data_IF_604785327860
#
_entry.id   IF_604785327860
#
_cell.length_a   1.000
_cell.length_b   1.000
_cell.length_c   1.000
_cell.angle_alpha   90.00
_cell.angle_beta   90.00
_cell.angle_gamma   90.00
#
_symmetry.space_group_name_H-M   'P 1'
#
loop_
_entity.id
_entity.type
_entity.pdbx_description
1 polymer ?
#
# COMPACT_ATOMS: atom_id res chain seq x y z
N UNK A 1 30.91 16.23 7.75
CA UNK A 1 29.52 16.24 6.88
C UNK A 1 29.46 15.17 5.98
N UNK A 2 28.44 14.07 6.33
CA UNK A 2 28.86 13.21 5.11
C UNK A 2 27.63 12.26 5.52
N UNK A 3 26.89 12.76 4.24
CA UNK A 3 25.68 11.18 3.45
C UNK A 3 24.85 11.00 4.51
N UNK A 4 23.69 11.23 4.54
CA UNK A 4 22.57 10.42 4.82
C UNK A 4 22.03 9.36 3.78
N UNK A 5 22.70 8.20 4.21
CA UNK A 5 22.53 6.71 2.99
C UNK A 5 21.69 5.66 3.68
N UNK A 6 20.10 6.02 2.36
CA UNK A 6 19.70 4.71 2.36
C UNK A 6 18.56 4.63 3.47
N UNK A 7 17.25 5.33 3.91
CA UNK A 7 16.28 4.86 4.70
C UNK A 7 15.71 3.34 3.44
N UNK A 8 15.06 2.65 4.27
CA UNK A 8 14.39 1.90 3.60
C UNK A 8 13.31 1.80 3.14
N UNK A 9 13.61 2.86 1.65
CA UNK A 9 12.61 3.10 0.88
C UNK A 9 12.22 2.38 -0.34
N UNK A 10 12.10 1.43 -0.71
CA UNK A 10 12.02 0.63 -1.29
C UNK A 10 10.93 -0.90 -1.45
N UNK A 11 9.96 -0.68 -0.37
CA UNK A 11 8.94 -1.81 -0.63
C UNK A 11 7.47 -0.72 -0.37
N UNK A 12 6.47 -1.13 -0.90
CA UNK A 12 6.59 -1.81 -2.54
C UNK A 12 7.81 -1.89 -3.57
N UNK A 13 8.81 -2.44 -3.99
CA UNK A 13 9.43 -2.30 -4.88
C UNK A 13 9.16 -1.71 -5.77
N UNK A 14 9.61 -0.46 -7.04
CA UNK A 14 8.72 0.12 -7.70
C UNK A 14 8.68 -0.56 -9.02
N UNK A 15 7.79 -0.47 -9.75
CA UNK A 15 7.04 -1.41 -10.45
C UNK A 15 8.17 -0.79 -12.03
N UNK A 16 8.70 -1.85 -12.43
CA UNK A 16 9.87 -2.22 -13.37
C UNK A 16 8.98 -1.56 -14.57
N UNK A 17 9.59 -0.13 -14.93
CA UNK A 17 8.86 0.40 -16.05
C UNK A 17 9.68 -0.77 -17.54
N UNK A 18 8.11 -0.62 -18.15
CA UNK A 18 8.65 -1.49 -19.40
C UNK A 18 9.75 -0.44 -20.21
N UNK A 19 10.52 -0.95 -19.72
CA UNK A 19 12.30 -0.82 -21.16
C UNK A 19 11.22 -0.40 -22.78
N UNK A 20 10.64 0.87 -22.70
CA UNK A 20 10.37 1.08 -24.36
C UNK A 20 11.95 1.07 -24.90
N UNK A 21 12.42 0.02 -25.76
CA UNK A 21 13.35 -0.66 -26.88
C UNK A 21 13.80 0.78 -27.93
N UNK A 22 14.69 1.64 -27.20
CA UNK A 22 15.40 2.20 -27.85
C UNK A 22 15.79 2.16 -28.89
N UNK A 23 15.04 2.20 -30.35
CA UNK A 23 15.53 1.72 -31.60
C UNK A 23 16.63 2.92 -32.51
N UNK A 24 17.66 3.18 -31.98
CA UNK A 24 18.72 3.71 -32.62
C UNK A 24 18.61 3.26 -34.22
N UNK A 25 18.64 4.08 -35.03
CA UNK A 25 18.98 4.18 -36.27
C UNK A 25 19.12 5.56 -36.49
N UNK A 26 20.76 5.48 -37.01
CA UNK A 26 21.62 6.48 -38.00
C UNK A 26 20.99 6.81 -39.52
N UNK A 27 20.51 7.98 -40.12
CA UNK A 27 21.43 8.54 -41.19
C UNK A 27 20.62 10.12 -41.37
N UNK A 28 21.82 10.47 -41.91
CA UNK A 28 21.39 11.85 -42.67
C UNK A 28 21.27 12.00 -43.73
N UNK A 29 20.21 13.35 -43.76
CA UNK A 29 20.79 14.14 -45.18
C UNK A 29 20.35 15.50 -44.87
N UNK A 30 21.35 16.53 -45.67
CA UNK A 30 21.45 17.80 -45.06
C UNK A 30 20.54 18.27 -46.39
N UNK A 31 19.97 19.04 -46.41
CA UNK A 31 19.58 20.51 -47.37
C UNK A 31 18.65 21.41 -47.13
N UNK A 32 19.23 22.19 -47.23
CA UNK A 32 19.09 23.90 -46.20
C UNK A 32 18.46 24.57 -47.41
N UNK A 33 16.94 25.52 -48.14
CA UNK A 33 17.36 26.77 -48.56
C UNK A 33 15.89 27.24 -48.62
N UNK A 34 15.77 28.82 -48.19
CA UNK A 34 15.09 29.39 -48.04
C UNK A 34 13.15 29.80 -48.21
N UNK A 35 12.80 30.59 -47.26
CA UNK A 35 11.41 31.48 -47.09
C UNK A 35 10.86 31.47 -48.10
N UNK A 36 9.70 31.81 -47.57
CA UNK A 36 8.26 32.70 -47.85
C UNK A 36 7.07 32.88 -47.04
N UNK A 37 6.77 34.03 -46.17
CA UNK A 37 6.21 34.28 -45.86
C UNK A 37 4.30 33.77 -46.59
N UNK A 38 2.95 33.62 -45.73
CA UNK A 38 2.02 33.88 -45.84
C UNK A 38 0.97 33.87 -44.70
N UNK A 39 0.73 34.66 -44.18
CA UNK A 39 -0.28 34.64 -43.11
C UNK A 39 -2.08 34.53 -43.71
N UNK A 40 -2.96 34.08 -42.59
CA UNK A 40 -3.88 33.00 -42.62
C UNK A 40 -5.44 33.46 -43.09
N UNK A 41 -6.57 32.69 -43.17
CA UNK A 41 -7.89 33.25 -42.45
C UNK A 41 -8.33 32.02 -42.74
N UNK A 42 -9.82 31.70 -41.76
CA UNK A 42 -10.69 30.30 -41.72
C UNK A 42 -11.86 30.71 -42.81
N UNK A 43 -12.49 29.72 -42.36
CA UNK A 43 -14.27 29.89 -42.46
C UNK A 43 -14.62 29.22 -41.27
N UNK A 44 -15.79 29.75 -40.99
CA UNK A 44 -16.06 29.99 -39.54
C UNK A 44 -17.84 29.30 -40.16
N UNK A 45 -18.27 28.49 -38.98
CA UNK A 45 -19.64 27.85 -38.67
C UNK A 45 -20.92 27.13 -39.30
N UNK A 46 -21.31 26.71 -38.71
CA UNK A 46 -22.00 26.24 -37.44
C UNK A 46 -22.35 24.80 -36.99
N UNK A 47 -23.12 25.30 -36.28
CA UNK A 47 -23.37 24.46 -34.53
C UNK A 47 -24.03 23.20 -34.66
N UNK A 48 -24.19 22.08 -33.98
CA UNK A 48 -25.29 21.32 -33.47
C UNK A 48 -25.33 20.27 -32.57
N UNK A 49 -25.61 20.63 -31.78
CA UNK A 49 -25.58 19.95 -29.93
C UNK A 49 -25.55 18.64 -29.78
N UNK A 50 -24.58 18.53 -28.74
CA UNK A 50 -24.39 16.97 -27.97
C UNK A 50 -24.12 17.36 -26.73
N UNK A 51 -25.31 16.95 -25.42
CA UNK A 51 -24.68 16.94 -24.08
C UNK A 51 -23.79 16.17 -23.35
N UNK A 52 -22.98 16.93 -22.47
CA UNK A 52 -21.75 15.85 -21.26
C UNK A 52 -21.10 15.36 -21.64
N UNK A 53 -20.01 16.48 -21.87
CA UNK A 53 -18.60 15.93 -21.03
C UNK A 53 -18.09 16.63 -19.96
N UNK A 54 -17.87 15.98 -19.31
CA UNK A 54 -17.48 16.30 -17.45
C UNK A 54 -16.31 17.13 -17.46
N UNK A 55 -16.35 18.72 -16.70
CA UNK A 55 -15.23 19.48 -16.64
C UNK A 55 -13.88 18.74 -16.73
N UNK A 56 -13.09 19.34 -17.61
CA UNK A 56 -11.61 19.51 -17.88
C UNK A 56 -10.86 19.21 -16.15
N UNK A 57 -10.83 18.01 -16.62
CA UNK A 57 -9.40 18.06 -15.51
C UNK A 57 -8.13 18.51 -16.12
N UNK A 58 -7.86 19.19 -15.25
CA UNK A 58 -6.14 19.76 -15.14
C UNK A 58 -5.29 19.14 -15.74
N UNK A 59 -4.20 19.64 -16.53
CA UNK A 59 -3.20 18.99 -17.48
C UNK A 59 -2.47 17.99 -16.73
N UNK A 60 -2.66 17.76 -15.77
CA UNK A 60 -1.53 16.75 -14.70
C UNK A 60 -2.26 15.33 -14.54
N UNK A 61 -3.45 14.98 -15.61
CA UNK A 61 -4.25 13.68 -14.89
C UNK A 61 -4.22 12.60 -15.82
N UNK A 62 -2.93 12.94 -16.73
CA UNK A 62 -3.61 11.84 -18.40
C UNK A 62 -2.49 10.71 -18.08
N UNK A 63 -1.33 10.51 -16.84
CA UNK A 63 -1.09 9.79 -16.31
C UNK A 63 -1.19 8.91 -15.35
N UNK A 64 -2.36 9.40 -14.25
CA UNK A 64 -2.85 9.05 -13.26
C UNK A 64 -3.26 7.14 -13.66
N UNK A 65 -2.68 6.22 -13.15
CA UNK A 65 -3.44 4.95 -13.13
C UNK A 65 -4.55 5.01 -11.87
N UNK A 66 -5.77 4.73 -12.52
CA UNK A 66 -6.94 4.30 -11.35
C UNK A 66 -8.02 2.89 -11.99
N UNK A 67 -7.65 2.78 -10.93
CA UNK A 67 -8.15 0.95 -10.33
C UNK A 67 -9.47 1.09 -9.78
N UNK A 68 -10.43 0.74 -10.65
CA UNK A 68 -11.62 0.53 -9.27
C UNK A 68 -11.88 -0.75 -8.67
N UNK A 69 -11.74 -0.43 -7.34
CA UNK A 69 -12.23 -1.49 -6.74
C UNK A 69 -13.56 -1.65 -6.37
N UNK A 70 -14.36 -2.47 -6.77
CA UNK A 70 -15.65 -2.80 -6.43
C UNK A 70 -15.90 -3.77 -5.04
N UNK A 71 -17.02 -2.96 -4.27
CA UNK A 71 -17.37 -4.03 -3.06
C UNK A 71 -18.57 -4.47 -3.13
N UNK A 72 -18.85 -5.33 -2.54
CA UNK A 72 -19.93 -6.58 -2.38
C UNK A 72 -20.04 -7.25 -1.29
N UNK A 73 -20.03 -6.89 0.12
CA UNK A 73 -20.72 -5.29 0.08
C UNK A 73 -20.11 -4.38 0.05
N UNK A 74 -21.00 -3.41 0.59
CA UNK A 74 -20.14 -1.86 0.48
C UNK A 74 -19.20 -1.55 2.01
N UNK A 75 -18.38 -0.67 1.60
CA UNK A 75 -17.22 -0.44 2.98
C UNK A 75 -18.02 0.24 3.93
N UNK A 76 -18.18 0.21 5.27
CA UNK A 76 -18.01 1.60 6.12
C UNK A 76 -17.24 2.46 6.22
N UNK A 77 -16.78 3.47 5.99
CA UNK A 77 -16.01 4.43 6.24
C UNK A 77 -16.33 5.30 7.52
N UNK A 78 -15.28 5.34 8.78
CA UNK A 78 -15.59 6.57 9.91
C UNK A 78 -14.29 6.99 10.06
N UNK A 79 -14.65 8.20 10.80
CA UNK A 79 -13.24 9.64 11.05
C UNK A 79 -14.53 10.06 12.42
N UNK A 80 -13.77 10.53 12.80
CA UNK A 80 -13.57 11.75 14.11
C UNK A 80 -13.44 12.90 13.69
N UNK A 81 -15.06 13.69 13.66
CA UNK A 81 -14.54 15.60 13.73
C UNK A 81 -15.10 16.40 14.56
N UNK A 82 -14.50 17.35 15.11
CA UNK A 82 -15.29 18.19 16.37
C UNK A 82 -16.09 17.26 17.31
N UNK A 83 -15.33 15.90 17.46
CA UNK A 83 -15.55 15.18 18.83
C UNK A 83 -16.56 14.16 18.22
N UNK A 84 -17.51 14.31 17.22
CA UNK A 84 -18.49 13.91 16.79
C UNK A 84 -18.16 12.55 15.35
N UNK A 85 -18.41 11.00 16.10
CA UNK A 85 -18.34 10.04 15.17
C UNK A 85 -18.98 10.31 13.51
N UNK A 86 -18.53 10.26 12.66
CA UNK A 86 -19.16 9.44 11.11
C UNK A 86 -18.84 8.65 10.66
N UNK A 87 -19.88 7.61 10.41
CA UNK A 87 -19.99 6.80 9.56
C UNK A 87 -20.49 6.76 7.73
N UNK A 88 -20.04 6.73 7.27
CA UNK A 88 -20.62 6.45 5.65
C UNK A 88 -20.36 5.38 4.96
N UNK A 89 -21.03 5.08 4.61
CA UNK A 89 -20.85 3.55 3.44
C UNK A 89 -21.20 3.81 1.53
N UNK A 90 -20.12 3.11 1.09
CA UNK A 90 -19.58 3.63 -0.40
C UNK A 90 -19.43 1.65 -1.23
N UNK A 91 -19.97 1.79 -2.03
CA UNK A 91 -20.21 0.83 -2.82
C UNK A 91 -18.96 0.54 -4.30
N UNK A 92 -17.98 1.23 -4.01
CA UNK A 92 -16.53 1.12 -4.25
C UNK A 92 -15.40 2.27 -4.12
N UNK A 93 -13.90 1.96 -4.13
CA UNK A 93 -13.39 2.42 -4.13
C UNK A 93 -12.07 3.15 -5.38
N UNK A 94 -11.84 4.10 -6.38
CA UNK A 94 -11.01 4.73 -7.20
C UNK A 94 -9.49 4.76 -6.47
N UNK A 95 -9.15 3.54 -6.74
CA UNK A 95 -7.53 3.69 -5.99
C UNK A 95 -6.75 4.45 -7.28
N UNK A 96 -6.00 5.93 -6.56
CA UNK A 96 -5.27 6.55 -7.69
C UNK A 96 -3.91 6.74 -7.55
N UNK A 97 -3.09 6.11 -8.56
CA UNK A 97 -1.51 6.11 -8.01
C UNK A 97 -1.28 7.12 -9.77
N UNK A 98 0.00 7.67 -9.00
CA UNK A 98 0.67 8.27 -10.26
C UNK A 98 1.49 7.48 -10.85
N UNK A 99 2.77 8.72 -11.81
CA UNK A 99 2.90 7.53 -13.06
C UNK A 99 4.18 6.78 -12.34
N UNK A 100 4.59 6.81 -11.44
CA UNK A 100 5.51 6.13 -10.50
C UNK A 100 5.03 4.97 -9.72
N UNK A 101 3.32 4.49 -10.12
CA UNK A 101 3.05 4.07 -9.20
C UNK A 101 2.76 4.53 -7.64
N UNK A 102 3.14 5.56 -7.13
CA UNK A 102 2.93 6.13 -5.74
C UNK A 102 1.20 6.05 -5.30
N UNK A 103 1.06 5.86 -4.34
CA UNK A 103 -0.75 6.01 -4.25
C UNK A 103 -0.70 7.53 -3.89
N UNK A 104 -1.84 8.26 -4.70
CA UNK A 104 -1.63 9.58 -4.28
C UNK A 104 -3.27 9.88 -3.42
N UNK A 105 -4.47 8.96 -4.17
CA UNK A 105 -5.64 9.68 -3.77
C UNK A 105 -6.52 8.09 -3.19
N UNK A 106 -7.50 7.62 -2.11
CA UNK A 106 -8.47 6.84 -3.04
C UNK A 106 -9.99 7.89 -2.82
N UNK A 107 -10.81 8.12 -3.76
CA UNK A 107 -12.00 8.43 -4.29
C UNK A 107 -13.16 7.37 -3.97
N UNK A 108 -13.92 7.53 -2.92
CA UNK A 108 -14.63 6.76 -2.78
C UNK A 108 -16.08 7.11 -3.22
N UNK A 109 -16.99 6.15 -3.61
CA UNK A 109 -18.32 6.97 -3.85
C UNK A 109 -19.17 5.42 -4.44
N UNK A 110 -20.45 5.72 -4.55
CA UNK A 110 -21.58 4.72 -4.91
C UNK A 110 -22.14 5.00 -3.57
N UNK A 111 -22.06 6.03 -2.29
CA UNK A 111 -22.94 6.32 -1.37
C UNK A 111 -24.35 6.86 -1.98
N UNK A 112 -25.59 6.34 -1.54
CA UNK A 112 -27.28 7.07 -1.63
C UNK A 112 -27.09 8.84 -1.39
N UNK A 113 -27.48 9.26 -3.13
CA UNK A 113 -27.58 10.97 -2.67
C UNK A 113 -26.16 11.63 -2.59
N UNK A 114 -25.41 10.67 -2.92
CA UNK A 114 -24.20 11.49 -2.96
C UNK A 114 -23.37 12.54 -4.20
N UNK A 115 -23.85 13.61 -4.74
CA UNK A 115 -23.61 14.35 -5.92
C UNK A 115 -22.03 14.31 -6.20
N UNK A 116 -21.11 14.47 -5.14
CA UNK A 116 -19.79 14.88 -4.99
C UNK A 116 -18.55 13.72 -4.43
N UNK A 117 -17.98 13.18 -5.27
CA UNK A 117 -16.58 12.27 -4.97
C UNK A 117 -16.51 12.12 -3.13
N UNK A 118 -16.12 11.25 -2.44
CA UNK A 118 -15.29 11.71 -1.07
C UNK A 118 -14.19 11.45 -1.43
N UNK A 119 -13.35 12.12 -0.95
CA UNK A 119 -11.71 12.13 -1.37
C UNK A 119 -10.85 12.20 -0.52
N UNK A 120 -9.91 11.08 -0.45
CA UNK A 120 -8.37 10.88 0.16
C UNK A 120 -7.44 10.96 0.21
N UNK A 121 -6.49 11.86 0.28
CA UNK A 121 -5.60 12.37 -0.17
C UNK A 121 -4.60 12.30 0.26
N UNK A 122 -3.19 11.19 -0.20
CA UNK A 122 -2.04 11.21 0.79
C UNK A 122 -1.02 12.13 -0.14
N UNK A 123 -0.59 13.11 1.41
CA UNK A 123 0.58 13.81 0.88
C UNK A 123 2.04 13.39 0.93
N UNK A 124 2.32 12.36 1.60
CA UNK A 124 3.33 11.81 1.24
C UNK A 124 4.21 10.92 0.20
N UNK A 125 5.14 11.10 0.05
CA UNK A 125 6.24 10.36 -1.13
C UNK A 125 6.07 8.79 -0.77
N UNK A 126 5.56 8.71 0.31
CA UNK A 126 6.04 6.96 0.62
C UNK A 126 4.96 6.47 1.07
N UNK A 127 4.96 5.30 0.01
CA UNK A 127 3.29 4.24 -0.15
C UNK A 127 2.83 4.52 1.45
N UNK A 128 1.68 4.49 2.02
CA UNK A 128 0.67 4.46 3.22
C UNK A 128 0.57 2.50 3.43
N UNK A 129 1.39 2.61 4.25
CA UNK A 129 0.79 1.43 4.63
C UNK A 129 -0.07 1.01 5.54
N UNK A 130 -1.21 0.17 4.58
CA UNK A 130 -2.81 -0.22 5.65
C UNK A 130 -2.29 -0.55 6.67
N UNK A 131 -2.84 -0.11 7.96
CA UNK A 131 -2.21 -0.76 9.27
C UNK A 131 -4.41 -1.84 9.35
N UNK A 132 -3.67 -2.93 9.60
CA UNK A 132 -5.02 -3.90 9.95
C UNK A 132 -5.08 -3.58 11.78
N UNK A 133 -6.08 -3.18 12.10
CA UNK A 133 -6.31 -2.42 13.70
C UNK A 133 -6.22 -3.65 14.95
N UNK A 134 -6.76 -4.71 14.21
CA UNK A 134 -7.24 -5.93 15.18
C UNK A 134 -6.23 -7.40 14.62
N UNK A 135 -5.36 -7.99 15.23
CA UNK A 135 -4.99 -9.31 14.41
C UNK A 135 -6.04 -10.26 14.34
N UNK A 136 -5.98 -10.81 13.07
CA UNK A 136 -6.73 -11.47 12.17
C UNK A 136 -6.76 -13.05 12.91
N UNK A 137 -8.15 -13.18 13.80
CA UNK A 137 -8.34 -14.25 14.45
C UNK A 137 -9.63 -15.22 13.33
N UNK A 138 -9.18 -16.56 12.94
CA UNK A 138 -9.40 -17.70 12.27
C UNK A 138 -10.70 -17.74 12.11
N UNK A 139 -11.79 -16.82 12.61
CA UNK A 139 -13.60 -16.86 12.54
C UNK A 139 -13.65 -15.51 12.73
N UNK A 140 -13.24 -14.63 12.52
CA UNK A 140 -13.53 -12.69 12.24
C UNK A 140 -13.86 -12.58 11.16
N UNK A 141 -14.91 -12.05 10.95
CA UNK A 141 -15.06 -11.46 9.60
C UNK A 141 -14.54 -10.27 8.55
N UNK A 142 -14.68 -9.49 9.94
CA UNK A 142 -14.38 -7.88 9.29
C UNK A 142 -13.10 -7.45 10.03
N UNK A 143 -12.15 -6.53 8.75
CA UNK A 143 -11.33 -6.06 8.92
C UNK A 143 -11.37 -4.52 8.95
N UNK A 144 -10.70 -3.97 9.93
CA UNK A 144 -10.82 -2.67 10.27
C UNK A 144 -9.31 -1.73 9.47
N UNK A 145 -9.20 -1.42 8.76
CA UNK A 145 -7.99 -0.69 7.96
C UNK A 145 -8.23 0.94 8.18
N UNK A 146 -6.86 1.08 8.83
CA UNK A 146 -6.69 2.57 8.57
C UNK A 146 -5.11 2.99 8.05
N UNK A 147 -4.60 4.26 8.63
CA UNK A 147 -3.29 5.02 8.42
C UNK A 147 -2.80 5.67 9.43
N UNK A 148 -1.79 5.11 9.43
CA UNK A 148 -1.26 5.81 11.09
C UNK A 148 -0.66 7.34 10.91
N UNK A 149 -1.08 8.03 9.75
CA UNK A 149 -0.67 9.07 9.71
C UNK A 149 -2.49 9.99 9.16
N UNK A 150 -2.55 10.81 9.96
CA UNK A 150 -3.86 12.02 9.42
C UNK A 150 -3.08 12.00 7.76
N UNK A 151 -4.62 11.88 6.91
CA UNK A 151 -4.41 12.66 5.53
C UNK A 151 -5.13 13.62 5.03
N UNK A 152 -5.25 14.11 3.96
CA UNK A 152 -6.59 15.14 3.82
C UNK A 152 -7.58 14.47 2.68
N UNK A 153 -8.80 14.93 3.48
CA UNK A 153 -10.17 14.86 3.07
C UNK A 153 -10.52 15.59 2.38
N UNK A 154 -11.66 15.50 1.26
CA UNK A 154 -12.25 16.57 0.51
C UNK A 154 -13.34 15.65 0.05
N UNK A 155 -14.92 16.67 0.47
CA UNK A 155 -15.83 16.54 0.01
C UNK A 155 -16.62 17.47 0.04
N UNK A 156 -17.63 17.48 -1.20
CA UNK A 156 -18.26 18.29 -1.58
C UNK A 156 -17.63 20.22 -1.74
N UNK A 157 -17.44 21.19 -0.96
CA UNK A 157 -17.10 21.97 -0.40
C UNK A 157 -15.77 22.12 0.41
N UNK A 158 -15.48 21.22 1.15
CA UNK A 158 -15.49 20.47 3.03
C UNK A 158 -14.05 20.02 2.61
N UNK A 159 -12.77 20.85 2.85
CA UNK A 159 -11.23 20.04 3.20
C UNK A 159 -11.14 20.19 4.71
N UNK A 160 -11.07 18.94 4.90
CA UNK A 160 -10.39 18.61 7.02
C UNK A 160 -9.26 17.13 6.82
N UNK A 161 -8.61 17.36 8.01
CA UNK A 161 -7.88 16.35 8.16
C UNK A 161 -8.23 15.71 9.42
N UNK A 162 -8.15 14.26 8.85
CA UNK A 162 -8.74 13.06 9.68
C UNK A 162 -7.90 11.93 9.86
N UNK A 163 -7.80 10.97 10.79
CA UNK A 163 -7.84 9.60 10.50
C UNK A 163 -8.59 8.95 10.27
N UNK A 164 -8.79 7.99 9.09
CA UNK A 164 -9.72 7.24 8.45
C UNK A 164 -9.74 5.52 8.84
N UNK A 165 -10.36 5.14 8.92
CA UNK A 165 -11.07 3.55 9.12
C UNK A 165 -11.93 3.18 8.34
N UNK A 166 -11.49 2.27 7.46
CA UNK A 166 -12.09 1.55 6.61
C UNK A 166 -12.37 0.41 7.04
N UNK A 167 -14.12 0.20 7.39
CA UNK A 167 -14.35 -1.35 7.78
C UNK A 167 -15.14 -2.51 6.73
N UNK A 168 -14.19 -3.25 6.82
CA UNK A 168 -14.74 -4.32 5.42
C UNK A 168 -15.52 -5.41 5.65
N UNK A 169 -16.76 -5.97 5.02
CA UNK A 169 -17.33 -6.97 5.45
C UNK A 169 -17.03 -8.39 5.13
N UNK A 170 -16.17 -8.17 3.63
CA UNK A 170 -15.88 -9.44 3.13
C UNK A 170 -14.28 -9.65 3.30
N UNK A 171 -14.10 -10.62 3.62
CA UNK A 171 -12.16 -10.42 3.71
C UNK A 171 -11.43 -10.52 2.02
N UNK A 172 -12.42 -10.79 1.03
CA UNK A 172 -11.56 -10.60 -0.61
C UNK A 172 -11.66 -8.84 -0.91
N UNK A 173 -12.22 -8.17 -0.67
CA UNK A 173 -12.67 -6.83 -0.27
C UNK A 173 -11.19 -6.23 0.15
N UNK A 174 -11.14 -6.35 1.45
CA UNK A 174 -10.52 -6.48 2.43
C UNK A 174 -8.80 -6.75 1.84
N UNK A 175 -8.46 -7.44 1.09
CA UNK A 175 -7.02 -8.42 0.76
C UNK A 175 -6.96 -7.62 -0.53
N UNK A 176 -7.97 -7.41 -1.57
CA UNK A 176 -7.83 -6.69 -2.43
C UNK A 176 -7.56 -5.15 -2.51
N UNK A 177 -8.26 -4.83 -1.15
CA UNK A 177 -7.44 -3.10 -1.37
C UNK A 177 -5.93 -2.97 -0.56
N UNK A 178 -5.64 -3.84 0.25
CA UNK A 178 -4.23 -4.18 0.30
C UNK A 178 -3.23 -4.25 -0.61
N UNK A 179 -3.66 -5.18 -1.47
CA UNK A 179 -2.93 -5.45 -2.55
C UNK A 179 -2.60 -4.47 -3.83
N UNK A 180 -3.56 -3.93 -4.04
CA UNK A 180 -3.53 -2.85 -5.12
C UNK A 180 -3.25 -1.44 -4.41
N UNK A 181 -3.34 -1.29 -3.00
CA UNK A 181 -2.44 0.18 -2.47
C UNK A 181 -0.64 -0.66 -2.67
N UNK A 182 -0.82 -1.57 -2.14
CA UNK A 182 0.88 -1.50 -1.64
C UNK A 182 1.30 -2.29 -2.94
N UNK A 183 0.80 -2.39 -4.09
CA UNK A 183 1.32 -3.37 -5.24
C UNK A 183 1.91 -5.07 -5.05
N UNK A 184 1.11 -5.26 -4.25
CA UNK A 184 1.34 -6.55 -4.12
C UNK A 184 0.96 -7.58 -3.48
N UNK A 185 1.06 -9.20 -3.32
CA UNK A 185 -0.29 -10.22 -3.71
C UNK A 185 0.09 -10.41 -2.01
N UNK A 186 -0.96 -10.69 -0.97
CA UNK A 186 -0.73 -11.07 0.16
C UNK A 186 -0.98 -12.24 0.19
N UNK A 187 0.19 -13.39 0.36
CA UNK A 187 0.55 -14.76 0.15
C UNK A 187 0.24 -15.33 1.81
N UNK A 188 0.51 -15.13 2.92
CA UNK A 188 -0.07 -14.98 4.16
C UNK A 188 -0.21 -14.21 5.05
N UNK A 189 -1.50 -14.21 6.17
CA UNK A 189 -1.50 -13.07 7.18
C UNK A 189 -1.74 -14.36 8.83
N UNK A 190 -1.61 -13.52 9.92
CA UNK A 190 -1.77 -14.51 10.55
C UNK A 190 -1.73 -13.29 11.69
N UNK A 191 -2.78 -13.59 13.15
CA UNK A 191 -2.58 -12.30 14.12
C UNK A 191 -1.49 -13.20 15.13
N UNK A 192 -0.51 -11.97 15.50
CA UNK A 192 0.55 -12.57 16.30
C UNK A 192 0.29 -12.05 17.80
N UNK A 193 0.29 -12.77 18.63
CA UNK A 193 0.34 -11.97 20.52
C UNK A 193 1.77 -11.15 20.76
N UNK A 194 2.65 -12.20 20.17
CA UNK A 194 4.16 -10.96 20.49
C UNK A 194 5.35 -11.46 19.47
N UNK A 195 6.15 -10.51 19.20
CA UNK A 195 7.19 -10.88 18.48
C UNK A 195 8.22 -10.02 18.90
N UNK A 196 9.42 -10.68 19.69
CA UNK A 196 10.34 -10.18 20.33
C UNK A 196 11.79 -10.30 19.19
N UNK A 197 12.52 -9.07 19.62
CA UNK A 197 13.78 -9.15 18.32
C UNK A 197 14.79 -9.14 19.34
N UNK A 198 15.78 -10.29 19.49
CA UNK A 198 17.13 -10.12 20.12
C UNK A 198 17.96 -9.01 19.60
N UNK A 199 18.45 -8.29 19.98
CA UNK A 199 19.76 -7.43 19.41
C UNK A 199 19.04 -5.76 19.62
N UNK A 200 17.75 -5.33 18.51
CA UNK A 200 17.32 -4.40 18.08
C UNK A 200 16.66 -3.91 19.51
N UNK A 201 15.49 -4.73 20.06
CA UNK A 201 14.71 -4.61 21.02
C UNK A 201 13.37 -4.61 20.37
N UNK A 202 12.92 -4.42 19.04
CA UNK A 202 12.23 -4.35 18.84
C UNK A 202 10.65 -5.19 19.25
N UNK A 203 9.98 -4.90 19.85
CA UNK A 203 8.98 -5.29 20.51
C UNK A 203 7.56 -5.64 20.13
N UNK A 204 6.38 -6.35 19.00
CA UNK A 204 4.87 -6.24 18.88
C UNK A 204 4.22 -6.69 19.80
N UNK A 205 3.26 -6.28 20.08
CA UNK A 205 2.02 -7.21 20.90
C UNK A 205 0.64 -7.18 20.22
N UNK A 206 0.14 -7.89 20.12
CA UNK A 206 -1.11 -8.06 19.81
C UNK A 206 -1.89 -7.16 17.87
N UNK A 207 -0.83 -8.13 17.18
CA UNK A 207 -0.51 -7.56 16.14
C UNK A 207 -0.79 -8.20 14.47
N UNK A 208 -0.63 -7.97 13.30
CA UNK A 208 -0.93 -8.91 12.44
C UNK A 208 0.40 -8.98 11.63
N UNK A 209 0.89 -10.26 11.09
CA UNK A 209 1.83 -10.80 10.41
C UNK A 209 1.55 -10.85 9.07
N UNK A 210 2.02 -10.20 8.37
CA UNK A 210 1.75 -9.95 6.74
C UNK A 210 3.33 -10.47 5.88
N UNK A 211 2.85 -11.97 5.20
CA UNK A 211 3.74 -12.13 4.01
C UNK A 211 3.36 -11.28 2.66
N UNK A 212 4.08 -10.50 2.32
CA UNK A 212 3.78 -9.88 0.74
C UNK A 212 4.57 -10.17 -0.50
N UNK A 213 4.33 -10.20 -1.47
CA UNK A 213 4.92 -10.82 -2.36
C UNK A 213 5.00 -9.93 -3.61
N UNK A 214 6.00 -9.54 -3.84
CA UNK A 214 5.54 -8.22 -5.33
C UNK A 214 5.68 -8.83 -6.57
N UNK A 215 5.56 -8.10 -7.68
CA UNK A 215 5.59 -8.60 -9.17
C UNK A 215 7.19 -9.17 -9.47
N UNK A 216 7.91 -9.24 -8.83
CA UNK A 216 9.58 -9.44 -8.73
C UNK A 216 9.91 -11.00 -8.07
N UNK A 217 8.72 -11.53 -7.94
CA UNK A 217 7.99 -12.78 -6.77
C UNK A 217 9.08 -12.44 -5.68
N UNK A 218 9.85 -11.61 -4.88
CA UNK A 218 10.30 -11.67 -3.99
C UNK A 218 9.57 -11.19 -2.66
N UNK A 219 9.47 -11.69 -1.93
CA UNK A 219 8.82 -11.73 -0.11
C UNK A 219 9.27 -11.19 0.74
N UNK A 220 8.17 -10.53 1.60
CA UNK A 220 9.02 -9.71 2.42
C UNK A 220 7.46 -9.92 4.01
N UNK A 221 8.28 -10.51 4.96
CA UNK A 221 7.41 -10.25 6.20
C UNK A 221 6.88 -8.99 6.39
N UNK A 222 5.93 -8.03 6.91
CA UNK A 222 5.69 -7.15 7.41
C UNK A 222 4.93 -7.59 8.68
N UNK A 223 5.22 -6.79 9.58
CA UNK A 223 4.73 -6.59 10.90
C UNK A 223 4.42 -5.32 11.27
N UNK A 224 3.88 -4.56 11.97
CA UNK A 224 3.85 -3.45 13.30
C UNK A 224 4.13 -3.54 14.23
N UNK A 225 5.69 -2.95 14.61
CA UNK A 225 5.99 -3.41 15.99
C UNK A 225 6.29 -1.53 17.22
N UNK A 226 6.13 -1.66 18.08
CA UNK A 226 6.33 -0.75 18.92
C UNK A 226 8.31 -0.81 19.93
N UNK A 227 8.91 -0.52 19.37
CA UNK A 227 10.02 -0.31 19.64
C UNK A 227 10.11 0.09 21.17
N UNK A 228 10.66 -0.61 22.41
CA UNK A 228 10.75 0.08 23.26
C UNK A 228 12.04 0.38 23.78
N UNK A 229 12.92 0.41 22.91
CA UNK A 229 14.33 1.66 23.30
C UNK A 229 14.30 2.73 22.55
N UNK A 230 12.91 3.21 21.66
CA UNK A 230 13.03 4.62 21.38
C UNK A 230 11.39 5.11 20.89
N UNK A 231 10.90 4.40 21.81
CA UNK A 231 8.74 4.95 21.26
C UNK A 231 8.71 5.28 20.19
N UNK A 232 9.32 4.40 18.89
CA UNK A 232 9.39 4.46 17.92
C UNK A 232 8.14 3.40 17.24
N UNK A 233 7.11 3.70 17.32
CA UNK A 233 5.68 2.86 16.34
C UNK A 233 6.43 3.05 14.72
N UNK A 234 6.37 1.93 14.29
CA UNK A 234 6.76 1.73 13.18
C UNK A 234 6.68 0.08 12.31
N UNK A 235 6.73 0.46 11.26
CA UNK A 235 6.70 -1.45 10.47
C UNK A 235 7.70 -1.87 10.21
N UNK A 236 8.36 -2.99 10.77
CA UNK A 236 9.13 -3.77 10.23
C UNK A 236 8.41 -4.81 8.85
N UNK A 237 10.01 -4.68 8.21
CA UNK A 237 10.18 -5.26 7.09
C UNK A 237 11.30 -6.19 7.26
N UNK A 238 10.71 -7.00 6.95
CA UNK A 238 11.74 -8.30 6.70
C UNK A 238 12.02 -9.19 5.66
N UNK A 239 12.55 -9.30 4.50
CA UNK A 239 12.72 -9.90 3.44
C UNK A 239 13.05 -11.60 3.91
N UNK A 240 12.10 -12.44 3.04
CA UNK A 240 11.69 -13.42 3.46
C UNK A 240 13.76 -14.46 3.11
N UNK A 241 14.05 -13.79 2.02
CA UNK A 241 15.59 -14.37 1.93
C UNK A 241 16.67 -14.16 2.96
N UNK A 242 16.59 -13.12 3.58
CA UNK A 242 16.82 -12.82 5.06
C UNK A 242 17.01 -14.03 6.28
N UNK A 243 16.07 -15.54 5.90
CA UNK A 243 15.98 -15.87 7.36
C UNK A 243 16.76 -17.31 6.88
N UNK A 244 17.70 -17.83 8.10
CA UNK A 244 18.86 -18.59 8.05
C UNK A 244 18.28 -19.51 8.34
N UNK A 245 17.57 -20.09 9.08
CA UNK A 245 16.97 -21.21 9.87
C UNK A 245 15.78 -20.42 10.44
N UNK A 246 14.76 -21.48 10.47
CA UNK A 246 13.29 -21.28 11.35
C UNK A 246 13.49 -22.58 12.33
N UNK A 247 13.57 -22.30 13.17
CA UNK A 247 12.80 -23.41 14.23
C UNK A 247 10.85 -23.24 14.69
N UNK A 248 10.37 -24.25 14.20
CA UNK A 248 9.18 -24.82 14.92
C UNK A 248 9.02 -24.67 16.24
N UNK A 249 7.48 -24.17 16.38
CA UNK A 249 7.36 -24.20 18.09
C UNK A 249 7.57 -25.81 18.64
N UNK A 250 8.02 -26.00 19.63
CA UNK A 250 8.04 -27.56 20.08
C UNK A 250 6.79 -28.09 20.75
N UNK A 251 6.06 -27.11 21.02
CA UNK A 251 4.54 -27.14 21.82
C UNK A 251 3.74 -26.09 21.52
N UNK A 252 2.11 -25.92 21.71
CA UNK A 252 1.70 -25.37 21.79
C UNK A 252 2.02 -23.66 22.97
N UNK A 253 2.02 -22.66 22.50
CA UNK A 253 2.17 -21.30 23.16
C UNK A 253 3.83 -21.17 23.49
N UNK A 254 4.70 -22.33 22.90
CA UNK A 254 5.99 -21.51 21.99
C UNK A 254 6.17 -20.62 20.83
N UNK A 255 7.13 -19.98 20.81
CA UNK A 255 7.21 -19.14 20.21
C UNK A 255 7.68 -19.87 18.34
N UNK A 256 7.76 -19.24 16.88
CA UNK A 256 8.32 -19.63 16.17
C UNK A 256 10.05 -19.11 16.51
N UNK A 257 11.21 -19.36 16.26
CA UNK A 257 12.22 -18.67 16.33
C UNK A 257 12.78 -18.65 15.02
N UNK A 258 13.00 -17.45 14.71
CA UNK A 258 13.97 -17.07 13.45
C UNK A 258 14.77 -17.02 13.35
N UNK A 259 16.22 -16.88 12.61
CA UNK A 259 17.56 -16.92 12.68
C UNK A 259 17.99 -16.01 11.69
N UNK A 260 18.06 -14.70 11.68
CA UNK A 260 18.49 -13.94 10.31
C UNK A 260 19.77 -13.58 10.17
N UNK A 261 20.07 -13.90 8.86
CA UNK A 261 21.61 -13.31 8.32
C UNK A 261 21.56 -11.85 8.52
N UNK A 262 22.86 -11.57 9.01
CA UNK A 262 23.38 -10.48 9.19
C UNK A 262 24.05 -9.41 8.03
N UNK A 263 23.71 -10.11 7.00
CA UNK A 263 24.43 -9.22 5.92
C UNK A 263 23.09 -8.18 5.19
N UNK A 264 22.21 -7.82 5.89
CA UNK A 264 21.21 -6.54 5.55
C UNK A 264 21.29 -6.11 6.60
N UNK A 265 22.06 -4.61 6.48
CA UNK A 265 22.87 -3.59 7.21
C UNK A 265 21.62 -3.14 8.16
N UNK A 266 20.19 -3.36 7.91
CA UNK A 266 19.18 -2.69 8.34
C UNK A 266 18.81 -3.93 9.31
N UNK A 267 19.10 -5.31 8.98
CA UNK A 267 19.16 -6.32 10.22
C UNK A 267 20.21 -6.75 11.09
N UNK A 268 21.46 -6.01 10.69
CA UNK A 268 22.62 -6.04 11.23
C UNK A 268 22.59 -6.47 12.99
N UNK A 269 21.93 -5.81 13.73
CA UNK A 269 22.15 -5.73 15.33
C UNK A 269 20.55 -7.05 15.48
N UNK A 270 19.41 -7.53 14.19
CA UNK A 270 18.70 -7.92 14.94
C UNK A 270 18.69 -10.08 14.22
N UNK A 271 19.39 -10.34 14.93
CA UNK A 271 19.77 -11.90 15.28
C UNK A 271 19.07 -12.73 14.81
N UNK A 272 17.93 -12.37 15.90
CA UNK A 272 16.90 -13.91 16.12
C UNK A 272 15.86 -12.61 16.57
N UNK A 273 14.57 -13.37 15.63
CA UNK A 273 13.31 -13.03 15.97
C UNK A 273 12.14 -14.04 16.45
N UNK A 274 11.66 -13.96 17.80
CA UNK A 274 10.75 -15.20 18.37
C UNK A 274 9.62 -14.31 17.98
N UNK A 275 8.48 -15.30 17.40
CA UNK A 275 7.06 -15.10 16.94
C UNK A 275 6.20 -16.09 17.79
N UNK A 276 5.84 -15.46 18.81
CA UNK A 276 4.30 -15.78 19.35
C UNK A 276 3.23 -15.92 18.76
N UNK A 277 2.43 -16.73 18.15
CA UNK A 277 1.25 -16.66 17.47
C UNK A 277 -0.18 -16.38 18.27
N UNK A 278 -1.50 -16.00 17.99
CA UNK A 278 -2.35 -16.34 18.50
C UNK A 278 -3.01 -17.38 18.35
N UNK A 279 -3.04 -18.18 17.08
CA UNK A 279 -3.10 -19.58 17.18
C UNK A 279 -1.90 -20.31 16.60
N UNK A 280 -1.94 -21.35 17.43
CA UNK A 280 -1.19 -22.74 17.22
C UNK A 280 -1.13 -23.09 15.54
N UNK A 281 -2.20 -23.16 15.12
CA UNK A 281 -1.88 -23.72 13.44
C UNK A 281 -1.30 -22.40 12.76
N UNK A 282 -1.58 -21.24 12.80
CA UNK A 282 -1.17 -20.76 12.28
C UNK A 282 0.84 -20.42 12.19
N UNK A 283 0.84 -20.91 13.53
CA UNK A 283 2.71 -21.08 13.26
C UNK A 283 2.82 -21.80 12.81
N UNK A 284 2.17 -23.15 12.85
CA UNK A 284 2.72 -24.67 11.80
C UNK A 284 2.60 -23.82 10.40
N UNK A 285 1.52 -23.76 9.86
CA UNK A 285 1.52 -23.01 8.55
C UNK A 285 2.27 -22.31 8.31
N UNK A 286 2.57 -20.80 9.28
CA UNK A 286 3.70 -20.28 8.55
C UNK A 286 4.94 -20.92 8.74
N UNK A 287 5.57 -21.73 9.61
CA UNK A 287 6.91 -23.03 9.46
C UNK A 287 6.44 -23.74 8.06
N UNK A 288 5.58 -23.84 7.41
CA UNK A 288 5.67 -24.88 6.14
C UNK A 288 5.68 -23.76 5.27
N UNK A 289 5.10 -22.74 5.20
CA UNK A 289 4.82 -21.55 4.28
C UNK A 289 6.56 -21.59 4.12
N UNK A 290 7.20 -21.30 5.02
CA UNK A 290 8.82 -20.28 5.27
C UNK A 290 9.38 -21.87 4.40
N UNK A 291 9.46 -23.21 4.89
CA UNK A 291 10.13 -24.31 4.48
C UNK A 291 9.59 -24.92 2.49
N UNK A 292 8.46 -24.33 2.19
CA UNK A 292 8.51 -24.53 0.70
C UNK A 292 8.68 -23.27 0.10
N UNK A 293 8.93 -21.83 0.56
CA UNK A 293 9.15 -20.89 -0.46
C UNK A 293 10.66 -20.14 0.34
N UNK A 294 11.70 -20.58 1.65
CA UNK A 294 12.97 -20.12 1.85
C UNK A 294 13.93 -20.58 1.08
N UNK A 295 13.69 -21.19 -0.46
CA UNK A 295 14.72 -21.56 -0.89
C UNK A 295 15.06 -20.86 -2.29
#
# INVERSE_FOLDING_TARGET
MSQTLFDAEDWPLPAVRRESTVSSSTQSSSSSFVSTSFFPLPPINPATSSPGRSRQASCQSLYDEVIRLPLNPAVTISFVRSHKLFKLRYTYIDIRKDATGSLRALELGGAVGQQTPFVHTFNTTKIPVPHLEHPKLPDEPSLRISFMEEQTIQTAHTVFTSQLSYTFEDWNDCVQFQELILAAKLVFIAGIAEAKSKGRGEECISQNLRILRGYNGKQVILFFANSQRKELKRYVSLPVNCIESVQPPKKAGRPVVLQLLPNFDHLSQMRSLQIHFLDHGDGLSFCQFLADHAK
#
